data_IF_169426505374
#
_entry.id   IF_169426505374
#
_cell.length_a   1.000
_cell.length_b   1.000
_cell.length_c   1.000
_cell.angle_alpha   90.00
_cell.angle_beta   90.00
_cell.angle_gamma   90.00
#
_symmetry.space_group_name_H-M   'P 1'
#
loop_
_entity.id
_entity.type
_entity.pdbx_description
1 polymer ?
#
# COMPACT_ATOMS: atom_id res chain seq x y z
N UNK A 1 4.65 8.47 -1.11
CA UNK A 1 4.09 8.92 -0.60
C UNK A 1 2.58 9.26 -1.64
N UNK A 2 2.75 9.32 -2.72
CA UNK A 2 1.28 9.49 -2.84
C UNK A 2 0.36 8.59 -2.71
N UNK A 3 0.78 7.11 -3.48
CA UNK A 3 -0.21 6.07 -3.28
C UNK A 3 -0.72 5.71 -1.70
N UNK A 4 0.10 6.16 -0.57
CA UNK A 4 0.01 5.91 0.97
C UNK A 4 -0.52 6.72 1.37
N UNK A 5 -1.29 8.07 0.86
CA UNK A 5 -2.43 9.05 0.53
C UNK A 5 -3.12 8.52 -0.02
N UNK A 6 -3.11 7.92 -1.14
CA UNK A 6 -4.33 7.31 -1.99
C UNK A 6 -4.66 6.53 -0.55
N UNK A 7 -4.17 5.13 -0.80
CA UNK A 7 -4.56 3.98 0.33
C UNK A 7 -5.16 4.46 1.82
N UNK A 8 -4.47 5.62 2.00
CA UNK A 8 -5.09 5.93 3.61
C UNK A 8 -6.46 6.74 3.40
N UNK A 9 -6.79 7.46 2.51
CA UNK A 9 -7.94 8.24 1.83
C UNK A 9 -9.26 7.27 1.45
N UNK A 10 -8.63 5.95 0.47
CA UNK A 10 -9.86 4.67 0.42
C UNK A 10 -10.47 4.30 2.19
N UNK A 11 -8.98 4.04 2.77
CA UNK A 11 -9.39 3.81 4.28
C UNK A 11 -10.21 4.50 5.17
N UNK A 12 -9.81 6.04 4.63
CA UNK A 12 -10.51 7.02 5.47
C UNK A 12 -12.20 7.49 4.89
N UNK A 13 -12.63 6.81 3.55
CA UNK A 13 -13.37 7.11 3.20
C UNK A 13 -14.41 5.90 3.44
N UNK A 14 -13.61 4.43 3.54
CA UNK A 14 -14.52 3.37 3.98
C UNK A 14 -14.86 2.95 5.67
N UNK A 15 -14.20 3.66 6.38
CA UNK A 15 -14.40 4.50 7.58
C UNK A 15 -15.15 5.55 7.99
N UNK A 16 -15.80 6.06 7.21
CA UNK A 16 -16.45 7.05 7.26
C UNK A 16 -16.25 8.39 7.86
N UNK A 17 -14.62 8.50 7.49
CA UNK A 17 -13.74 10.12 7.89
C UNK A 17 -13.73 11.22 6.52
N UNK A 18 -13.84 10.68 5.48
CA UNK A 18 -14.27 11.92 4.39
C UNK A 18 -15.82 11.56 4.14
N UNK A 19 -16.13 13.20 4.07
CA UNK A 19 -17.93 13.32 3.89
C UNK A 19 -18.52 12.87 2.46
N UNK A 20 -17.34 13.12 1.43
CA UNK A 20 -18.12 13.46 0.18
C UNK A 20 -17.35 12.60 -1.06
N UNK A 21 -16.69 11.52 -1.23
CA UNK A 21 -15.95 10.68 -1.94
C UNK A 21 -16.40 8.95 -1.66
N UNK A 22 -17.52 8.46 -2.28
CA UNK A 22 -18.00 7.22 -2.41
C UNK A 22 -17.25 6.04 -2.95
N UNK A 23 -17.58 5.13 -2.53
CA UNK A 23 -16.17 4.03 -2.45
C UNK A 23 -16.00 3.64 -3.60
N UNK A 24 -16.79 4.09 -4.89
CA UNK A 24 -15.89 3.73 -6.33
C UNK A 24 -15.46 4.87 -6.39
N UNK A 25 -15.31 5.60 -6.57
CA UNK A 25 -13.78 6.55 -6.61
C UNK A 25 -12.83 6.43 -6.22
N UNK A 26 -12.53 6.05 -4.98
CA UNK A 26 -11.45 5.89 -3.80
C UNK A 26 -10.45 4.31 -4.76
N UNK A 27 -12.03 3.26 -5.29
CA UNK A 27 -11.57 2.28 -6.09
C UNK A 27 -11.32 2.60 -7.49
N UNK A 28 -11.73 3.33 -8.10
CA UNK A 28 -11.00 3.85 -9.56
C UNK A 28 -9.90 4.93 -9.32
N UNK A 29 -9.70 5.33 -8.43
CA UNK A 29 -8.28 6.40 -7.81
C UNK A 29 -7.10 5.12 -7.97
N UNK A 30 -7.65 4.08 -7.00
CA UNK A 30 -6.26 3.19 -6.57
C UNK A 30 -6.27 2.18 -7.81
N UNK A 31 -6.73 1.89 -8.88
CA UNK A 31 -7.07 1.17 -10.24
C UNK A 31 -5.74 2.09 -11.10
N UNK A 32 -6.49 3.32 -11.54
CA UNK A 32 -5.70 4.24 -12.54
C UNK A 32 -3.94 4.42 -12.14
N UNK A 33 -4.24 4.99 -10.56
CA UNK A 33 -2.59 5.29 -10.10
C UNK A 33 -1.67 4.17 -9.63
N UNK A 34 -2.48 2.78 -9.51
CA UNK A 34 -1.72 1.60 -9.25
C UNK A 34 -1.34 1.11 -10.58
N UNK A 35 -1.63 1.05 -11.61
CA UNK A 35 -1.49 0.62 -12.82
C UNK A 35 -0.46 1.44 -13.60
N UNK A 36 -0.62 3.10 -13.24
CA UNK A 36 0.23 4.00 -14.12
C UNK A 36 1.61 3.99 -13.05
N UNK A 37 1.71 4.22 -11.54
CA UNK A 37 2.44 4.67 -11.48
C UNK A 37 3.25 3.03 -10.83
N UNK A 38 2.50 2.16 -9.87
CA UNK A 38 2.93 0.80 -9.78
C UNK A 38 3.57 -0.03 -11.15
N UNK A 39 2.87 -0.27 -12.32
CA UNK A 39 3.32 -0.59 -13.37
C UNK A 39 4.55 0.25 -14.04
N UNK A 40 4.81 1.37 -13.72
CA UNK A 40 5.97 1.99 -14.53
C UNK A 40 7.21 1.30 -13.21
N UNK A 41 7.05 1.59 -11.91
CA UNK A 41 8.01 1.00 -11.14
C UNK A 41 8.31 -0.82 -11.05
N UNK A 42 7.51 -1.72 -11.42
CA UNK A 42 7.15 -2.81 -11.63
C UNK A 42 8.04 -3.15 -13.08
N UNK A 43 7.86 -2.41 -14.39
CA UNK A 43 8.92 -2.68 -15.18
C UNK A 43 10.30 -2.58 -14.87
N UNK A 44 10.53 -1.20 -14.79
CA UNK A 44 11.45 -0.90 -13.65
C UNK A 44 12.44 -1.75 -13.03
N UNK A 45 11.64 -2.42 -12.18
CA UNK A 45 11.87 -3.43 -11.23
C UNK A 45 12.66 -4.47 -11.56
N UNK A 46 11.74 -4.85 -13.15
CA UNK A 46 11.98 -6.02 -13.55
C UNK A 46 13.12 -6.03 -14.79
N UNK A 47 13.39 -5.11 -14.89
CA UNK A 47 14.60 -4.46 -15.98
C UNK A 47 16.09 -4.53 -15.36
N UNK A 48 15.80 -4.50 -13.65
CA UNK A 48 17.01 -4.36 -13.46
C UNK A 48 17.40 -2.21 -13.32
N UNK A 49 16.71 -1.68 -13.63
CA UNK A 49 17.48 -0.20 -13.38
C UNK A 49 17.48 0.87 -12.70
N UNK A 50 18.51 0.87 -12.26
CA UNK A 50 18.55 1.47 -10.34
C UNK A 50 18.24 3.04 -10.68
N UNK A 51 18.66 3.89 -12.04
CA UNK A 51 17.76 5.13 -12.04
C UNK A 51 18.63 6.13 -10.69
N UNK A 52 17.13 6.71 -10.44
CA UNK A 52 16.96 7.91 -9.32
C UNK A 52 16.33 6.91 -7.87
N UNK A 53 15.79 5.79 -8.54
CA UNK A 53 15.37 5.07 -7.14
C UNK A 53 15.72 3.46 -7.56
N UNK A 54 16.33 3.13 -6.32
CA UNK A 54 16.93 1.74 -6.18
C UNK A 54 15.87 0.65 -6.56
N UNK A 55 16.21 -0.33 -7.19
CA UNK A 55 15.55 -1.57 -7.51
C UNK A 55 14.80 -2.13 -6.54
N UNK A 56 15.65 -2.43 -5.07
CA UNK A 56 15.21 -2.88 -3.99
C UNK A 56 13.82 -1.79 -3.50
N UNK A 57 13.93 -1.13 -3.48
CA UNK A 57 13.14 0.56 -3.34
C UNK A 57 11.31 -0.11 -4.36
N UNK A 58 12.32 0.17 -5.43
CA UNK A 58 10.89 -0.35 -6.41
C UNK A 58 10.05 -2.15 -6.16
N UNK A 59 10.98 -2.51 -5.96
CA UNK A 59 10.35 -4.21 -5.47
C UNK A 59 9.45 -3.74 -4.28
N UNK A 60 9.69 -3.26 -2.85
CA UNK A 60 9.19 -2.99 -1.61
C UNK A 60 7.92 -2.08 -2.49
N UNK A 61 8.10 -1.00 -2.78
CA UNK A 61 6.44 -0.51 -3.40
C UNK A 61 5.78 -1.66 -4.00
N UNK A 62 6.29 -2.41 -4.89
CA UNK A 62 5.07 -3.23 -5.79
C UNK A 62 4.52 -4.17 -5.03
N UNK A 63 5.38 -4.45 -3.67
CA UNK A 63 4.98 -5.46 -2.59
C UNK A 63 3.93 -4.81 -2.26
N UNK A 64 3.92 -3.77 -1.03
CA UNK A 64 3.29 -2.88 -0.99
C UNK A 64 1.96 -2.54 -1.79
N UNK A 65 1.95 -2.08 -3.15
CA UNK A 65 0.87 -1.81 -3.85
C UNK A 65 -0.05 -2.90 -4.54
N UNK A 66 0.64 -3.90 -3.96
CA UNK A 66 0.29 -5.47 -4.42
C UNK A 66 -0.90 -6.57 -3.12
N UNK A 67 0.08 -5.89 -1.86
CA UNK A 67 -0.72 -6.15 -0.38
C UNK A 67 -2.01 -6.08 -0.26
N UNK A 68 -2.23 -4.57 -0.59
CA UNK A 68 -3.29 -3.84 0.12
C UNK A 68 -4.35 -3.99 -0.56
N UNK A 69 -4.76 -3.60 -1.76
CA UNK A 69 -5.43 -4.49 -2.26
C UNK A 69 -6.00 -5.82 -2.96
N UNK A 70 -4.60 -6.49 -1.73
CA UNK A 70 -5.12 -7.92 -1.89
C UNK A 70 -5.81 -8.21 -0.69
N UNK A 71 -5.58 -7.77 0.30
CA UNK A 71 -6.33 -7.67 1.56
C UNK A 71 -7.42 -7.26 1.55
N UNK A 72 -7.93 -6.07 1.01
CA UNK A 72 -8.91 -5.67 0.75
C UNK A 72 -10.16 -6.22 -0.44
N UNK A 73 -9.19 -6.71 -1.07
CA UNK A 73 -10.23 -8.00 -1.84
C UNK A 73 -10.55 -8.52 -1.07
N UNK A 74 -9.74 -9.50 -0.24
CA UNK A 74 -9.73 -10.62 0.32
C UNK A 74 -10.99 -10.42 2.07
N UNK A 75 -10.98 -9.18 2.29
CA UNK A 75 -11.67 -8.66 3.13
C UNK A 75 -13.04 -8.57 2.81
N UNK A 76 -13.07 -8.19 1.72
CA UNK A 76 -14.30 -7.66 1.13
C UNK A 76 -15.12 -8.77 0.49
N UNK A 77 -14.73 -9.88 0.11
CA UNK A 77 -14.98 -11.03 -0.52
C UNK A 77 -15.28 -12.29 1.06
N UNK A 78 -14.61 -12.00 2.11
CA UNK A 78 -14.86 -12.71 3.40
C UNK A 78 -16.34 -12.38 3.96
N UNK A 79 -16.82 -11.39 3.61
CA UNK A 79 -17.96 -10.89 4.35
C UNK A 79 -18.26 -10.84 5.90
N UNK A 80 -18.89 -10.92 6.44
CA UNK A 80 -19.16 -11.02 8.42
C UNK A 80 -18.19 -12.22 8.52
N UNK A 81 -17.94 -13.11 7.79
CA UNK A 81 -16.95 -14.41 8.27
C UNK A 81 -16.02 -13.95 9.58
N UNK A 82 -16.15 -14.85 10.38
CA UNK A 82 -14.89 -14.88 11.45
C UNK A 82 -14.11 -15.56 11.51
N UNK A 83 -12.53 -15.70 12.68
CA UNK A 83 -11.62 -16.18 12.88
C UNK A 83 -12.18 -17.10 14.25
N UNK A 84 -12.45 -17.68 14.66
CA UNK A 84 -13.36 -17.55 16.22
C UNK A 84 -13.18 -16.59 16.60
N UNK A 85 -12.52 -15.71 17.94
CA UNK A 85 -13.21 -14.33 18.40
C UNK A 85 -13.03 -13.08 17.47
N UNK A 86 -12.10 -12.86 16.95
CA UNK A 86 -11.93 -11.88 15.52
C UNK A 86 -12.57 -12.46 14.65
N UNK A 87 -13.60 -11.05 13.66
CA UNK A 87 -14.11 -10.62 12.85
C UNK A 87 -13.29 -10.88 11.39
N UNK A 88 -13.25 -10.96 10.44
CA UNK A 88 -12.35 -11.17 9.50
C UNK A 88 -11.42 -9.92 8.66
N UNK A 89 -12.57 -8.94 9.00
CA UNK A 89 -12.47 -7.08 8.90
C UNK A 89 -11.29 -6.90 9.96
N UNK A 90 -11.76 -7.18 11.02
CA UNK A 90 -10.49 -7.08 12.37
C UNK A 90 -9.18 -7.30 11.81
N UNK A 91 -8.75 -8.40 11.46
CA UNK A 91 -7.68 -9.42 10.95
C UNK A 91 -7.23 -8.36 10.10
N UNK A 92 -7.97 -8.46 8.96
CA UNK A 92 -7.54 -7.88 7.35
C UNK A 92 -7.18 -6.13 8.05
N UNK A 93 -7.85 -5.56 9.05
CA UNK A 93 -7.44 -3.99 9.20
C UNK A 93 -6.01 -4.40 9.95
N UNK A 94 -5.57 -5.47 10.79
CA UNK A 94 -4.38 -5.42 11.40
C UNK A 94 -3.31 -5.78 10.46
N UNK A 95 -3.24 -6.80 9.50
CA UNK A 95 -2.79 -7.28 8.10
C UNK A 95 -2.07 -5.44 7.81
N UNK A 96 -2.98 -4.78 7.30
CA UNK A 96 -3.16 -3.56 6.47
C UNK A 96 -2.23 -2.61 7.27
N UNK A 97 -2.23 -2.66 8.84
CA UNK A 97 -2.18 -1.44 9.63
C UNK A 97 -0.20 -2.24 9.65
N UNK A 98 0.25 -3.69 9.74
CA UNK A 98 1.45 -4.02 9.62
C UNK A 98 2.14 -3.88 8.20
N UNK A 99 1.75 -3.87 7.30
CA UNK A 99 2.34 -4.01 6.19
C UNK A 99 2.74 -2.63 6.07
N UNK A 100 1.49 -1.56 6.14
CA UNK A 100 1.80 -0.16 6.14
C UNK A 100 3.41 0.47 7.08
N UNK A 101 3.08 -0.12 8.25
CA UNK A 101 4.36 0.12 9.28
C UNK A 101 5.55 -0.38 9.10
N UNK A 102 5.23 -1.83 8.37
CA UNK A 102 6.73 -2.45 8.02
C UNK A 102 7.05 -1.60 6.77
N UNK A 103 6.23 -1.38 5.63
CA UNK A 103 7.47 -0.41 4.63
C UNK A 103 7.79 0.66 5.40
N UNK A 104 7.18 1.52 6.16
CA UNK A 104 7.23 2.96 6.40
C UNK A 104 8.90 2.60 6.97
N UNK A 105 8.76 1.66 8.23
CA UNK A 105 10.25 1.73 8.80
C UNK A 105 11.43 0.85 7.93
N UNK A 106 10.60 0.09 6.89
CA UNK A 106 11.97 -0.40 5.86
C UNK A 106 12.28 0.62 4.99
N UNK A 107 11.67 1.82 4.35
CA UNK A 107 11.75 2.97 3.59
C UNK A 107 12.74 4.04 4.35
N UNK A 108 12.69 3.93 6.08
CA UNK A 108 12.95 5.12 6.49
C UNK A 108 14.37 4.99 6.75
N UNK A 109 14.44 3.47 7.32
CA UNK A 109 16.00 2.94 7.71
C UNK A 109 16.72 3.34 6.28
N UNK A 110 16.48 2.39 5.52
CA UNK A 110 16.91 2.85 4.22
C UNK A 110 17.20 4.29 3.44
N UNK A 111 16.53 4.85 3.76
CA UNK A 111 16.97 6.00 3.43
C UNK A 111 17.52 7.48 4.52
N UNK A 112 17.79 6.76 5.56
CA UNK A 112 18.40 7.44 6.99
C UNK A 112 19.56 6.55 6.80
N UNK A 113 19.83 5.87 6.50
CA UNK A 113 21.47 4.95 6.73
C UNK A 113 22.51 5.37 5.88
N UNK A 114 22.46 5.96 4.24
CA UNK A 114 23.19 6.38 3.34
C UNK A 114 23.55 7.95 3.81
N UNK A 115 22.39 8.57 4.60
CA UNK A 115 22.27 9.80 4.77
C UNK A 115 23.26 10.39 5.23
N UNK A 116 23.92 9.81 6.85
CA UNK A 116 24.64 9.87 7.65
C UNK A 116 25.89 10.10 7.25
N UNK A 117 26.42 9.04 6.09
CA UNK A 117 27.90 8.20 5.90
C UNK A 117 28.42 9.53 4.39
N UNK A 118 27.28 10.55 4.03
CA UNK A 118 27.40 11.55 3.42
C UNK A 118 28.23 12.65 3.71
N UNK A 119 29.81 12.65 3.13
CA UNK A 119 30.35 13.94 3.88
C UNK A 119 29.60 15.50 3.77
#
# INVERSE_FOLDING_TARGET
MLVVAVSALIVAGDTGILPESGPAVGVASMLVYGITLGGAHLHYAICGEDGTVPVAARWRYVGLLTALPGVGILVTVSGDRSLGPVSVRTAGTAVVVFVLATYLVTESVEGYWPSRDSP
#
